data_IF_360166277641
#
_entry.id   IF_360166277641
#
_cell.length_a   1.000
_cell.length_b   1.000
_cell.length_c   1.000
_cell.angle_alpha   90.00
_cell.angle_beta   90.00
_cell.angle_gamma   90.00
#
_symmetry.space_group_name_H-M   'P 1'
#
loop_
_entity.id
_entity.type
_entity.pdbx_description
1 polymer ?
#
# COMPACT_ATOMS: atom_id res chain seq x y z
N UNK A 1 -1.67 -7.45 -22.17
CA UNK A 1 -1.41 -6.59 -21.43
C UNK A 1 0.01 -5.71 -20.73
N UNK A 2 -0.51 -4.56 -21.59
CA UNK A 2 0.71 -4.14 -21.42
C UNK A 2 1.51 -3.60 -20.65
N UNK A 3 2.83 -3.62 -19.70
CA UNK A 3 3.33 -3.09 -18.72
C UNK A 3 3.06 -1.81 -18.16
N UNK A 4 2.43 -0.87 -19.36
CA UNK A 4 2.51 -0.07 -19.07
C UNK A 4 0.98 0.86 -18.90
N UNK A 5 0.22 -0.51 -18.80
CA UNK A 5 -1.17 -0.65 -17.86
C UNK A 5 -1.17 -0.77 -16.40
N UNK A 6 0.07 -1.52 -16.15
CA UNK A 6 0.23 -1.44 -14.51
C UNK A 6 1.07 -0.68 -13.80
N UNK A 7 1.60 0.11 -14.57
CA UNK A 7 2.89 1.17 -14.04
C UNK A 7 2.01 2.82 -13.91
N UNK A 8 1.00 2.61 -14.82
CA UNK A 8 0.12 4.08 -14.46
C UNK A 8 -1.10 4.07 -13.51
N UNK A 9 -1.09 3.43 -12.70
CA UNK A 9 -2.21 3.08 -11.39
C UNK A 9 -0.88 3.53 -9.81
N UNK A 10 0.23 3.41 -10.12
CA UNK A 10 0.80 3.24 -9.09
C UNK A 10 1.26 4.74 -8.98
N UNK A 11 0.48 5.50 -7.67
CA UNK A 11 0.94 6.35 -7.08
C UNK A 11 2.16 6.00 -6.24
N UNK A 12 2.87 6.99 -6.32
CA UNK A 12 4.38 6.81 -5.15
C UNK A 12 4.12 7.91 -4.18
N UNK A 13 4.81 7.65 -3.04
CA UNK A 13 5.04 7.94 -2.03
C UNK A 13 6.65 8.84 -2.41
N UNK A 14 6.93 9.78 -2.86
CA UNK A 14 8.22 10.76 -3.24
C UNK A 14 8.88 10.32 -1.67
N UNK A 15 8.89 10.55 -0.79
CA UNK A 15 9.62 11.07 0.72
C UNK A 15 10.13 9.89 0.97
N UNK A 16 9.44 8.56 0.89
CA UNK A 16 10.11 7.09 1.33
C UNK A 16 11.40 6.87 0.03
N UNK A 17 10.62 7.05 -1.12
CA UNK A 17 11.73 6.68 -2.50
C UNK A 17 12.94 7.39 -1.96
N UNK A 18 12.81 8.69 -1.73
CA UNK A 18 13.98 9.62 -1.17
C UNK A 18 15.02 9.12 -0.39
N UNK A 19 14.08 8.55 0.95
CA UNK A 19 14.52 7.87 2.21
C UNK A 19 15.42 7.07 1.85
N UNK A 20 14.58 5.89 0.73
CA UNK A 20 15.33 4.59 0.52
C UNK A 20 16.53 4.64 -0.74
N UNK A 21 16.31 5.32 -1.50
CA UNK A 21 17.75 5.55 -2.30
C UNK A 21 18.72 6.12 -1.77
N UNK A 22 18.75 7.21 -0.60
CA UNK A 22 19.47 7.84 0.39
C UNK A 22 20.34 6.24 1.14
N UNK A 23 19.48 5.63 1.15
CA UNK A 23 20.01 4.17 2.44
C UNK A 23 20.71 3.20 1.87
N UNK A 24 20.17 3.16 0.19
CA UNK A 24 21.19 2.38 -0.90
C UNK A 24 21.91 2.95 -0.60
N UNK A 25 22.41 4.37 -1.62
CA UNK A 25 23.40 4.75 -1.75
C UNK A 25 24.88 4.77 -0.33
N UNK A 26 23.91 4.84 1.01
CA UNK A 26 24.57 4.76 2.07
C UNK A 26 25.17 3.18 2.16
N UNK A 27 24.28 2.54 2.56
CA UNK A 27 24.73 1.23 2.50
C UNK A 27 25.79 0.80 1.55
N UNK A 28 25.63 0.83 0.08
CA UNK A 28 26.71 0.44 -0.64
C UNK A 28 27.73 1.28 -0.17
N UNK A 29 27.69 2.61 -0.39
CA UNK A 29 28.78 3.15 0.12
C UNK A 29 29.85 2.67 1.40
N UNK A 30 29.19 2.29 2.74
CA UNK A 30 29.93 2.09 3.95
C UNK A 30 29.99 0.14 3.73
N UNK A 31 28.98 -0.31 2.86
CA UNK A 31 29.52 -1.89 2.43
C UNK A 31 30.63 -2.46 1.51
N UNK A 32 30.79 -1.71 0.39
CA UNK A 32 31.75 -1.82 -0.65
C UNK A 32 33.33 -1.16 -0.40
N UNK A 33 32.72 0.13 0.54
CA UNK A 33 33.96 0.48 0.97
C UNK A 33 35.02 0.22 1.41
N UNK A 34 36.66 0.05 0.94
CA UNK A 34 37.75 -0.74 1.67
C UNK A 34 38.25 -0.32 3.31
N UNK A 35 36.89 0.79 3.66
CA UNK A 35 37.19 1.13 5.07
C UNK A 35 37.56 0.36 6.16
N UNK A 36 38.76 0.21 7.01
CA UNK A 36 39.24 -0.67 8.27
C UNK A 36 38.50 0.08 9.15
N UNK A 37 37.03 -0.32 9.41
CA UNK A 37 36.14 0.28 10.51
C UNK A 37 36.93 -0.87 11.40
N UNK A 38 36.94 -0.14 12.71
CA UNK A 38 37.33 -1.19 13.69
C UNK A 38 36.41 -2.50 14.05
N UNK A 39 37.22 -3.89 13.35
CA UNK A 39 36.55 -4.95 13.51
C UNK A 39 35.69 -5.02 14.54
N UNK A 40 35.22 -5.00 15.42
CA UNK A 40 33.81 -5.49 16.27
C UNK A 40 33.41 -6.80 15.48
N UNK A 41 32.49 -7.65 15.47
CA UNK A 41 32.48 -8.97 14.70
C UNK A 41 31.00 -9.09 14.99
N UNK A 42 30.46 -8.29 15.67
CA UNK A 42 29.21 -8.39 16.20
C UNK A 42 28.66 -6.89 15.72
N UNK A 43 29.23 -6.25 15.48
CA UNK A 43 28.58 -4.78 15.50
C UNK A 43 28.38 -4.56 13.77
N UNK A 44 28.87 -5.71 13.12
CA UNK A 44 28.88 -5.91 11.57
C UNK A 44 27.27 -6.53 11.42
N UNK A 45 26.85 -7.65 12.02
CA UNK A 45 25.58 -8.44 11.77
C UNK A 45 24.65 -7.54 12.38
N UNK A 46 24.60 -6.98 13.16
CA UNK A 46 23.87 -5.64 13.76
C UNK A 46 23.58 -4.84 12.85
N UNK A 47 24.25 -4.24 12.59
CA UNK A 47 24.48 -3.37 10.67
C UNK A 47 23.51 -3.60 9.98
N UNK A 48 23.57 -5.18 9.20
CA UNK A 48 23.07 -5.89 8.74
C UNK A 48 21.87 -5.69 8.47
N UNK A 49 21.28 -6.18 9.78
CA UNK A 49 19.95 -6.32 10.67
C UNK A 49 18.88 -4.66 10.39
N UNK A 50 20.27 -3.96 10.91
CA UNK A 50 19.28 -2.58 10.83
C UNK A 50 19.11 -1.59 9.28
N UNK A 51 20.31 -2.52 8.91
CA UNK A 51 20.15 -1.70 7.05
C UNK A 51 18.83 -2.19 6.93
N UNK A 52 18.74 -3.80 6.72
CA UNK A 52 18.01 -4.06 5.80
C UNK A 52 16.41 -4.19 6.32
N UNK A 53 16.36 -4.00 7.89
CA UNK A 53 14.84 -3.32 8.18
C UNK A 53 14.93 -1.88 8.14
N UNK A 54 15.48 -0.76 8.02
CA UNK A 54 15.38 0.39 7.24
C UNK A 54 14.78 0.41 5.70
N UNK A 55 15.97 -0.28 5.27
CA UNK A 55 15.89 -0.70 3.87
C UNK A 55 14.29 -1.10 3.63
N UNK A 56 14.01 -2.24 4.08
CA UNK A 56 12.42 -2.79 3.92
C UNK A 56 11.27 -1.92 4.19
N UNK A 57 11.75 -1.14 5.54
CA UNK A 57 10.76 -0.64 5.57
C UNK A 57 9.96 0.82 4.58
N UNK A 58 11.46 1.05 4.57
CA UNK A 58 10.97 2.56 3.56
C UNK A 58 10.53 1.93 2.32
N UNK A 59 11.02 1.22 1.64
CA UNK A 59 10.49 0.20 0.70
C UNK A 59 9.40 0.03 0.58
N UNK A 60 8.72 -1.06 1.33
CA UNK A 60 7.73 -1.08 1.91
C UNK A 60 6.00 0.03 1.39
N UNK A 61 6.68 1.32 1.56
CA UNK A 61 6.03 2.21 1.76
C UNK A 61 5.88 3.47 0.45
N UNK A 62 6.98 2.60 -0.52
CA UNK A 62 7.27 3.84 -1.69
C UNK A 62 5.91 3.34 -2.83
N UNK A 63 5.10 2.28 -2.82
CA UNK A 63 4.37 1.82 -3.56
C UNK A 63 2.76 2.32 -2.80
N UNK A 64 1.59 2.69 -3.13
CA UNK A 64 0.29 3.05 -2.82
C UNK A 64 0.16 2.09 -3.67
N UNK A 65 -0.17 0.71 -2.87
CA UNK A 65 -0.53 -0.68 -3.47
C UNK A 65 -1.46 -1.57 -2.67
N UNK A 66 -1.84 -3.21 -2.82
CA UNK A 66 -2.29 -3.40 -2.38
C UNK A 66 -1.14 -4.51 -1.16
N UNK A 67 -1.54 -4.64 0.08
CA UNK A 67 -0.75 -5.28 1.19
C UNK A 67 -0.11 -6.21 0.63
N UNK A 68 -0.94 -7.22 -0.24
CA UNK A 68 -0.13 -8.52 -0.58
C UNK A 68 1.16 -7.96 -1.71
N UNK A 69 0.74 -7.19 -2.41
CA UNK A 69 1.47 -6.90 -3.95
C UNK A 69 2.60 -6.11 -3.13
N UNK A 70 2.69 -5.10 -2.12
CA UNK A 70 3.51 -4.84 -1.34
C UNK A 70 4.73 -5.60 -0.66
N UNK A 71 4.29 -6.51 -0.13
CA UNK A 71 4.69 -7.77 0.67
C UNK A 71 5.68 -8.58 -0.60
N UNK A 72 5.16 -9.17 -1.56
CA UNK A 72 5.71 -9.59 -2.41
C UNK A 72 6.75 -8.77 -2.94
N UNK A 73 6.69 -7.54 -3.75
CA UNK A 73 7.46 -7.02 -3.72
C UNK A 73 9.05 -6.30 -2.94
N UNK A 74 8.64 -5.87 -1.76
CA UNK A 74 9.73 -6.10 -0.83
C UNK A 74 10.28 -7.22 -0.45
N UNK A 75 9.43 -8.40 -0.14
CA UNK A 75 10.19 -9.64 -0.17
C UNK A 75 11.21 -10.22 -1.72
N UNK A 76 11.04 -9.35 -2.75
CA UNK A 76 11.36 -9.82 -3.94
C UNK A 76 12.83 -9.03 -3.93
N UNK A 77 12.64 -7.79 -3.89
CA UNK A 77 13.45 -6.41 -3.58
C UNK A 77 14.51 -6.48 -2.74
N UNK A 78 14.39 -6.07 -2.00
CA UNK A 78 14.74 -6.36 -0.14
C UNK A 78 15.37 -7.69 -0.16
N UNK A 79 14.42 -8.86 0.44
CA UNK A 79 15.14 -9.63 1.02
C UNK A 79 15.44 -10.73 -0.08
N UNK A 80 14.97 -11.20 -0.72
CA UNK A 80 15.84 -11.85 -2.19
C UNK A 80 16.84 -10.59 -2.91
N UNK A 81 16.56 -9.88 -3.29
CA UNK A 81 17.65 -9.10 -4.31
C UNK A 81 18.28 -8.37 -3.51
N UNK A 82 18.22 -7.42 -3.12
CA UNK A 82 19.37 -6.86 -1.84
C UNK A 82 20.08 -7.82 -0.79
N UNK A 83 19.55 -8.34 0.27
CA UNK A 83 19.67 -9.03 1.13
C UNK A 83 20.42 -10.66 0.94
N UNK A 84 20.43 -11.01 -0.17
CA UNK A 84 21.36 -12.07 -0.89
C UNK A 84 22.38 -11.71 -1.67
N UNK A 85 21.77 -10.89 -3.03
CA UNK A 85 22.67 -9.99 -3.68
C UNK A 85 24.02 -9.19 -3.16
N UNK A 86 23.49 -8.28 -1.92
CA UNK A 86 24.74 -7.55 -1.47
C UNK A 86 25.70 -8.82 -0.74
N UNK A 87 25.06 -9.29 -0.49
CA UNK A 87 26.65 -10.72 0.05
C UNK A 87 27.47 -11.48 -1.02
N UNK A 88 26.32 -11.77 -2.19
CA UNK A 88 27.25 -12.22 -3.62
C UNK A 88 28.37 -10.92 -3.96
N UNK A 89 28.02 -9.75 -4.11
CA UNK A 89 28.40 -8.73 -4.60
C UNK A 89 29.99 -8.39 -3.95
N UNK A 90 29.55 -8.51 -2.72
CA UNK A 90 31.00 -8.10 -1.37
C UNK A 90 31.83 -9.39 -1.86
N UNK A 91 31.30 -10.75 -1.78
CA UNK A 91 32.25 -11.97 -1.96
C UNK A 91 32.94 -11.92 -3.04
N UNK A 92 32.40 -11.10 -4.29
CA UNK A 92 32.85 -11.18 -5.74
C UNK A 92 33.89 -10.13 -6.04
N UNK A 93 33.70 -9.29 -4.98
CA UNK A 93 34.43 -8.30 -5.19
C UNK A 93 36.01 -7.77 -4.11
N UNK A 94 37.08 -7.32 -4.60
CA UNK A 94 38.16 -7.58 -4.31
C UNK A 94 38.25 -6.11 -2.95
N UNK A 95 37.02 -6.27 -1.99
CA UNK A 95 36.94 -5.31 -1.61
C UNK A 95 37.60 -5.85 0.30
N UNK A 96 37.98 -6.80 0.06
CA UNK A 96 38.81 -7.73 1.32
C UNK A 96 37.79 -8.33 2.54
N UNK A 97 36.10 -8.11 1.42
CA UNK A 97 35.13 -8.94 2.55
C UNK A 97 35.29 -10.89 1.75
N UNK A 98 35.04 -11.32 2.88
CA UNK A 98 34.28 -12.56 2.88
C UNK A 98 32.72 -12.97 2.64
N UNK A 99 32.16 -13.65 1.88
CA UNK A 99 31.53 -14.23 1.83
C UNK A 99 30.26 -14.88 3.47
N UNK A 100 29.72 -14.28 3.74
CA UNK A 100 29.54 -14.99 5.18
C UNK A 100 27.83 -15.24 5.41
N UNK A 101 27.55 -16.51 5.29
CA UNK A 101 26.25 -17.12 5.20
C UNK A 101 25.19 -15.92 6.86
N UNK A 102 26.14 -15.99 7.47
CA UNK A 102 25.43 -15.01 8.71
C UNK A 102 24.92 -13.40 8.46
N UNK A 103 25.47 -13.05 7.55
CA UNK A 103 25.63 -11.92 6.96
C UNK A 103 24.28 -11.66 5.89
N UNK A 104 23.72 -12.94 5.48
CA UNK A 104 22.10 -13.26 4.71
C UNK A 104 21.71 -13.56 6.19
N UNK A 105 21.81 -14.14 6.65
CA UNK A 105 20.40 -14.29 7.81
C UNK A 105 20.11 -13.21 8.30
N UNK A 106 20.90 -12.41 8.65
CA UNK A 106 20.55 -10.49 9.46
C UNK A 106 20.04 -10.08 8.65
N UNK A 107 20.13 -10.32 7.71
CA UNK A 107 19.77 -9.35 5.98
C UNK A 107 18.16 -10.29 6.29
N UNK A 108 17.78 -10.87 6.24
CA UNK A 108 16.59 -12.13 6.04
C UNK A 108 15.89 -11.45 7.41
N UNK A 109 16.22 -11.67 8.90
CA UNK A 109 16.22 -11.08 9.66
C UNK A 109 15.50 -9.75 10.07
N UNK A 110 15.88 -8.72 9.62
CA UNK A 110 15.81 -7.17 9.51
C UNK A 110 15.04 -7.00 8.55
N UNK A 111 14.65 -7.54 6.98
CA UNK A 111 13.89 -7.51 6.25
C UNK A 111 12.40 -8.05 6.59
N UNK A 112 12.40 -9.56 7.47
CA UNK A 112 11.38 -9.79 8.11
C UNK A 112 11.09 -9.27 9.19
N UNK A 113 10.88 -8.93 9.26
CA UNK A 113 10.74 -7.68 10.91
C UNK A 113 10.13 -6.56 10.83
N UNK A 114 11.12 -6.27 9.43
CA UNK A 114 10.51 -4.81 9.35
C UNK A 114 8.91 -5.31 7.79
N UNK A 115 8.67 -6.12 7.62
CA UNK A 115 7.54 -6.79 6.78
C UNK A 115 6.47 -7.06 8.19
N UNK A 116 7.07 -7.55 8.93
CA UNK A 116 6.11 -8.12 9.51
C UNK A 116 5.46 -6.47 10.58
N UNK A 117 6.04 -5.79 10.64
CA UNK A 117 5.60 -4.50 11.69
C UNK A 117 5.08 -3.68 10.59
N UNK A 118 5.60 -3.48 9.24
CA UNK A 118 4.69 -2.92 7.96
C UNK A 118 3.51 -3.32 7.60
N UNK A 119 3.06 -4.54 7.41
CA UNK A 119 2.30 -5.65 7.03
C UNK A 119 0.92 -5.20 8.09
N UNK A 120 1.52 -5.10 9.58
CA UNK A 120 0.80 -5.24 11.09
C UNK A 120 0.38 -3.90 10.66
N UNK A 121 1.10 -2.78 10.21
CA UNK A 121 0.33 -1.52 10.63
C UNK A 121 -0.50 -0.69 9.70
N UNK A 122 -0.07 -1.71 7.99
CA UNK A 122 -1.07 -1.46 6.83
C UNK A 122 -2.19 -1.97 7.91
N UNK A 123 -2.31 -3.32 7.79
CA UNK A 123 -3.98 -3.53 8.47
C UNK A 123 -4.33 -2.82 9.21
N UNK A 124 -3.95 -1.86 10.29
CA UNK A 124 -4.39 -1.35 11.61
C UNK A 124 -4.59 -0.11 10.64
N UNK A 125 -3.90 0.73 9.80
CA UNK A 125 -4.36 2.04 9.48
C UNK A 125 -5.60 1.51 8.07
N UNK A 126 -5.90 0.68 7.65
CA UNK A 126 -6.91 0.38 6.70
C UNK A 126 -8.33 0.07 7.72
N UNK A 127 -8.15 -0.54 8.61
CA UNK A 127 -8.73 -0.62 9.49
C UNK A 127 -9.82 0.93 10.27
N UNK A 128 -8.92 1.40 10.48
CA UNK A 128 -9.52 2.93 10.50
C UNK A 128 -9.77 3.56 9.44
N UNK A 129 -9.23 3.84 8.58
CA UNK A 129 -10.25 4.25 7.24
C UNK A 129 -11.70 4.00 6.95
N UNK A 130 -11.09 2.47 7.46
CA UNK A 130 -13.04 1.97 6.74
C UNK A 130 -14.34 2.21 7.61
N UNK A 131 -13.71 2.44 9.26
CA UNK A 131 -14.64 3.12 10.27
C UNK A 131 -15.03 4.08 10.63
N UNK A 132 -14.36 4.77 10.11
CA UNK A 132 -14.53 6.78 9.45
C UNK A 132 -15.31 6.37 8.27
N UNK A 133 -15.58 5.68 6.92
CA UNK A 133 -16.17 5.73 5.83
C UNK A 133 -17.71 4.92 6.39
N UNK A 134 -17.70 3.95 7.38
CA UNK A 134 -19.34 3.49 7.22
C UNK A 134 -19.40 4.28 8.62
N UNK A 135 -19.36 5.08 9.32
CA UNK A 135 -19.86 6.22 9.72
C UNK A 135 -20.84 6.71 8.67
N UNK A 136 -20.31 6.84 7.59
CA UNK A 136 -20.90 8.07 6.88
C UNK A 136 -22.28 7.26 6.01
N UNK A 137 -22.30 5.71 5.87
CA UNK A 137 -23.31 5.10 4.88
C UNK A 137 -24.31 3.97 5.66
N UNK A 138 -25.12 4.17 5.21
CA UNK A 138 -26.87 3.58 6.33
C UNK A 138 -26.64 2.37 6.37
N UNK A 139 -26.64 1.39 7.15
CA UNK A 139 -26.09 -0.41 7.01
C UNK A 139 -27.17 -1.03 6.23
N UNK A 140 -26.57 -1.50 5.46
CA UNK A 140 -27.48 -2.27 4.26
C UNK A 140 -26.61 -3.27 3.15
N UNK A 141 -25.51 -3.18 3.34
CA UNK A 141 -24.75 -5.00 2.70
C UNK A 141 -23.48 -5.18 3.45
N UNK A 142 -23.82 -7.00 3.78
CA UNK A 142 -23.46 -8.05 4.22
C UNK A 142 -21.91 -8.68 4.30
N UNK A 143 -21.75 -9.05 5.56
CA UNK A 143 -20.78 -9.47 5.87
C UNK A 143 -20.01 -10.78 5.06
N UNK A 144 -19.41 -10.41 3.82
CA UNK A 144 -18.54 -11.11 3.11
C UNK A 144 -16.88 -11.03 3.07
N UNK A 145 -16.71 -12.05 3.99
CA UNK A 145 -15.20 -12.59 4.24
C UNK A 145 -14.10 -11.16 4.10
N UNK A 146 -13.84 -10.56 5.34
CA UNK A 146 -13.46 -9.41 5.31
C UNK A 146 -12.22 -8.91 5.06
N UNK A 147 -11.41 -10.37 5.28
CA UNK A 147 -9.90 -10.17 4.68
C UNK A 147 -9.69 -9.57 2.79
N UNK A 148 -10.71 -10.06 2.35
CA UNK A 148 -11.01 -10.21 0.56
C UNK A 148 -11.90 -8.79 0.77
N UNK A 149 -12.86 -8.56 0.92
CA UNK A 149 -13.36 -6.92 0.96
C UNK A 149 -12.65 -6.04 0.99
N UNK A 150 -11.65 -6.23 2.21
CA UNK A 150 -10.49 -5.36 2.56
C UNK A 150 -9.35 -5.00 1.54
N UNK A 151 -9.19 -6.00 0.88
CA UNK A 151 -7.76 -6.38 -0.24
C UNK A 151 -8.50 -5.81 -1.55
N UNK A 152 -10.06 -5.73 -2.19
CA UNK A 152 -10.67 -5.48 -3.28
C UNK A 152 -10.63 -3.94 -2.35
N UNK A 153 -10.66 -3.05 -1.90
CA UNK A 153 -11.20 -1.60 -1.98
C UNK A 153 -9.37 -1.00 -2.24
N UNK A 154 -9.08 -1.70 -1.63
CA UNK A 154 -7.47 -0.93 -2.30
C UNK A 154 -7.28 -1.31 -3.82
N UNK A 155 -7.65 -2.21 -4.70
CA UNK A 155 -7.20 -2.18 -5.61
C UNK A 155 -8.32 -1.91 -6.49
N UNK A 156 -9.73 -0.83 -6.16
CA UNK A 156 -10.43 -0.20 -7.06
C UNK A 156 -10.08 1.35 -6.42
N UNK A 157 -8.59 1.67 -6.85
CA UNK A 157 -8.14 2.62 -6.93
C UNK A 157 -8.89 3.99 -7.90
N UNK A 158 -10.57 4.10 -7.95
CA UNK A 158 -11.10 5.12 -8.26
C UNK A 158 -11.27 6.08 -7.46
N UNK A 159 -10.73 7.00 -7.28
CA UNK A 159 -10.89 8.31 -6.80
C UNK A 159 -10.97 9.09 -8.51
N UNK A 160 -12.38 8.62 -8.89
CA UNK A 160 -12.68 9.49 -10.19
C UNK A 160 -13.71 10.10 -9.31
N UNK A 161 -14.22 11.16 -9.44
CA UNK A 161 -15.72 12.14 -8.76
C UNK A 161 -16.04 11.22 -8.60
N UNK A 162 -16.65 11.57 -7.14
CA UNK A 162 -17.92 10.49 -6.55
C UNK A 162 -19.09 11.20 -7.38
N UNK A 163 -19.45 11.61 -8.63
CA UNK A 163 -20.37 11.92 -9.53
C UNK A 163 -21.55 11.95 -8.63
N UNK A 164 -22.20 13.04 -8.17
CA UNK A 164 -23.46 13.55 -7.87
C UNK A 164 -24.14 13.22 -7.67
N UNK A 165 -25.28 12.43 -7.53
CA UNK A 165 -25.85 11.23 -7.82
C UNK A 165 -27.06 12.60 -8.31
N UNK A 166 -26.91 12.75 -9.77
CA UNK A 166 -28.45 13.64 -10.17
C UNK A 166 -28.87 12.62 -11.48
N UNK A 167 -29.79 11.67 -10.85
CA UNK A 167 -30.76 10.99 -11.69
C UNK A 167 -31.09 11.28 -12.79
N UNK A 168 -30.38 12.10 -13.92
CA UNK A 168 -31.24 12.11 -15.46
C UNK A 168 -31.67 10.54 -15.80
N UNK A 169 -32.98 10.60 -15.47
CA UNK A 169 -33.93 9.34 -16.17
C UNK A 169 -33.93 9.91 -16.97
N UNK A 170 -33.43 9.83 -18.42
CA UNK A 170 -33.93 9.38 -19.60
C UNK A 170 -33.92 7.94 -19.54
N UNK A 171 -35.17 7.44 -19.21
CA UNK A 171 -35.73 5.87 -19.68
C UNK A 171 -36.86 5.95 -20.11
N UNK A 172 -36.70 6.30 -21.71
CA UNK A 172 -37.90 6.14 -22.46
C UNK A 172 -38.79 5.19 -22.42
N UNK A 173 -40.24 5.30 -22.77
CA UNK A 173 -41.31 4.61 -22.84
C UNK A 173 -41.74 3.40 -21.92
N UNK A 174 -43.14 3.89 -21.45
CA UNK A 174 -44.10 3.12 -20.61
C UNK A 174 -44.83 4.32 -19.56
N UNK A 175 -45.98 3.89 -20.26
CA UNK A 175 -46.96 5.29 -19.98
C UNK A 175 -47.81 5.20 -18.87
N UNK A 176 -47.79 6.49 -18.26
CA UNK A 176 -47.82 7.10 -16.79
C UNK A 176 -47.22 8.08 -15.84
N UNK A 177 -47.92 9.16 -16.35
CA UNK A 177 -47.61 10.54 -16.08
C UNK A 177 -47.72 10.71 -14.25
N UNK A 178 -46.58 9.96 -13.54
CA UNK A 178 -46.34 10.65 -12.20
C UNK A 178 -45.93 11.96 -11.96
N UNK A 179 -46.23 12.99 -11.46
CA UNK A 179 -46.22 14.22 -11.15
C UNK A 179 -44.69 14.20 -10.51
N UNK A 180 -43.45 14.70 -10.72
CA UNK A 180 -42.64 15.19 -9.78
C UNK A 180 -43.15 15.21 -8.86
N UNK A 181 -42.23 14.91 -7.36
CA UNK A 181 -42.16 15.33 -6.18
C UNK A 181 -42.48 16.41 -6.05
N UNK A 182 -41.59 17.50 -6.58
CA UNK A 182 -41.65 18.97 -6.70
C UNK A 182 -42.75 19.42 -6.91
N UNK A 183 -43.79 18.94 -7.81
CA UNK A 183 -45.04 19.28 -8.40
C UNK A 183 -46.07 19.04 -7.77
N UNK A 184 -45.68 17.93 -7.33
CA UNK A 184 -46.79 17.31 -6.21
C UNK A 184 -47.02 18.56 -5.16
N UNK A 185 -45.79 18.57 -4.23
CA UNK A 185 -45.62 20.07 -3.43
C UNK A 185 -46.32 20.84 -3.67
N UNK A 186 -45.93 21.18 -4.50
CA UNK A 186 -46.34 23.01 -5.13
C UNK A 186 -47.96 23.03 -5.22
N UNK A 187 -48.42 22.21 -5.55
CA UNK A 187 -50.12 22.29 -6.07
C UNK A 187 -51.10 21.37 -4.98
N UNK A 188 -50.57 21.43 -3.74
CA UNK A 188 -50.98 20.55 -2.64
C UNK A 188 -51.88 21.47 -1.90
N UNK A 189 -53.80 21.41 -2.06
CA UNK A 189 -53.88 22.27 -0.88
C UNK A 189 -54.60 21.20 -0.15
N UNK A 190 -54.30 22.71 1.21
CA UNK A 190 -54.45 22.31 2.99
C UNK A 190 -55.92 21.59 3.12
N UNK A 191 -57.12 22.21 2.43
CA UNK A 191 -58.27 22.40 2.54
C UNK A 191 -58.90 21.37 1.27
N UNK A 192 -58.17 20.41 0.69
CA UNK A 192 -59.17 19.69 0.03
C UNK A 192 -59.79 18.82 0.75
N UNK A 193 -61.23 18.66 0.79
CA UNK A 193 -61.94 17.74 1.80
C UNK A 193 -61.85 16.37 1.15
N UNK A 194 -60.93 15.25 1.70
CA UNK A 194 -61.03 13.90 1.13
C UNK A 194 -61.45 13.11 2.11
N UNK A 195 -62.49 13.00 2.27
CA UNK A 195 -62.90 12.25 2.98
C UNK A 195 -64.46 11.59 3.00
N UNK A 196 -63.78 10.48 1.83
CA UNK A 196 -64.97 9.54 1.59
C UNK A 196 -64.13 8.03 1.90
#
# INVERSE_FOLDING_TARGET
MSLDAFMSSLRIRKPFLAAFGFLVGASAYLGLSTQKLPQYGQSDKGLHLVTFFLLTITFYWILETSRRRCINLSLLVCTAGLGIGSEVVQGLLPNGRDFDPYDILANVVGSGLALGLSSWYHRRMLERKRKNKHYDIVPGEELGDEDHAAERDVELGVVGDQETGVVHGDSQAGAGAGKTVTEELDNWDENAEDWD
#
